data_IF_411720877487
#
_entry.id   IF_411720877487
#
_cell.length_a   1.000
_cell.length_b   1.000
_cell.length_c   1.000
_cell.angle_alpha   90.00
_cell.angle_beta   90.00
_cell.angle_gamma   90.00
#
_symmetry.space_group_name_H-M   'P 1'
#
loop_
_entity.id
_entity.type
_entity.pdbx_description
1 polymer ?
#
# COMPACT_ATOMS: atom_id res chain seq x y z
N UNK A 1 62.82 15.61 7.14
CA UNK A 1 61.57 15.54 6.24
C UNK A 1 61.31 14.50 6.07
N UNK A 2 61.45 13.17 6.15
CA UNK A 2 61.35 11.62 5.49
C UNK A 2 59.84 11.34 6.59
N UNK A 3 59.73 11.83 7.32
CA UNK A 3 58.48 11.30 8.61
C UNK A 3 57.30 12.16 7.89
N UNK A 4 56.84 13.24 7.21
CA UNK A 4 56.04 14.29 6.55
C UNK A 4 55.53 12.89 5.58
N UNK A 5 56.64 12.22 4.39
CA UNK A 5 56.27 11.53 2.99
C UNK A 5 55.38 10.58 3.84
N UNK A 6 56.48 9.53 4.87
CA UNK A 6 55.49 8.70 5.35
C UNK A 6 54.42 8.51 5.45
N UNK A 7 53.91 9.65 6.78
CA UNK A 7 52.48 9.81 7.10
C UNK A 7 51.72 10.29 5.92
N UNK A 8 51.83 11.31 5.32
CA UNK A 8 51.06 11.21 3.83
C UNK A 8 50.75 9.93 2.98
N UNK A 9 51.82 9.33 2.47
CA UNK A 9 52.03 8.22 2.20
C UNK A 9 51.06 6.96 2.63
N UNK A 10 51.01 6.85 4.10
CA UNK A 10 50.34 5.83 4.98
C UNK A 10 48.91 6.58 4.93
N UNK A 11 48.56 8.02 4.82
CA UNK A 11 46.76 8.78 5.20
C UNK A 11 46.43 8.25 3.52
N UNK A 12 47.28 8.39 2.51
CA UNK A 12 47.07 8.17 1.09
C UNK A 12 46.59 6.92 0.83
N UNK A 13 47.08 5.67 1.40
CA UNK A 13 47.04 3.85 1.62
C UNK A 13 45.70 3.93 2.19
N UNK A 14 45.75 4.54 3.08
CA UNK A 14 44.32 4.31 4.03
C UNK A 14 43.07 4.53 3.32
N UNK A 15 43.43 5.94 2.61
CA UNK A 15 42.22 6.22 1.98
C UNK A 15 41.76 5.83 0.81
N UNK A 16 42.76 5.22 -0.32
CA UNK A 16 42.60 4.36 -1.44
C UNK A 16 42.29 2.76 -0.92
N UNK A 17 42.65 2.30 0.43
CA UNK A 17 42.14 0.87 0.97
C UNK A 17 40.20 1.66 0.96
N UNK A 18 39.70 2.32 1.50
CA UNK A 18 38.29 2.86 2.01
C UNK A 18 38.03 2.69 0.55
N UNK A 19 38.32 3.32 -0.59
CA UNK A 19 37.60 3.57 -2.01
C UNK A 19 37.44 2.38 -2.30
N UNK A 20 38.15 1.39 -1.96
CA UNK A 20 38.73 -0.22 -2.96
C UNK A 20 37.18 -0.97 -2.19
N UNK A 21 37.18 -0.77 -0.80
CA UNK A 21 35.81 -1.63 -0.24
C UNK A 21 34.49 -1.82 -0.99
N UNK A 22 33.93 -2.85 -1.18
CA UNK A 22 32.39 -2.88 -1.69
C UNK A 22 31.51 -2.43 -0.90
N UNK A 23 30.66 -1.68 -0.91
CA UNK A 23 29.76 -0.73 -0.50
C UNK A 23 28.31 -0.83 -1.39
N UNK A 24 27.46 -1.76 -0.20
CA UNK A 24 26.04 -2.35 -1.31
C UNK A 24 24.82 -1.17 -0.41
N UNK A 25 24.26 -0.83 -1.31
CA UNK A 25 22.87 -0.48 -1.29
C UNK A 25 21.96 -0.30 -1.48
N UNK A 26 21.09 -0.28 -1.26
CA UNK A 26 19.90 -0.29 -1.99
C UNK A 26 18.37 0.64 -1.71
N UNK A 27 17.66 0.84 -2.41
CA UNK A 27 16.27 1.71 -2.59
C UNK A 27 14.72 0.90 -3.27
N UNK A 28 13.78 1.38 -2.93
CA UNK A 28 12.83 1.27 -3.56
C UNK A 28 11.80 2.19 -4.22
N UNK A 29 11.01 1.88 -4.75
CA UNK A 29 10.34 3.11 -5.49
C UNK A 29 8.92 3.55 -4.57
N UNK A 30 8.75 2.24 -4.17
CA UNK A 30 7.62 2.54 -2.81
C UNK A 30 7.55 1.56 -1.61
N UNK A 31 7.48 2.13 -0.36
CA UNK A 31 8.07 1.32 0.63
C UNK A 31 6.69 0.63 1.10
N UNK A 32 5.30 0.97 0.58
CA UNK A 32 4.30 0.66 0.65
C UNK A 32 3.14 0.76 -0.69
N UNK A 33 2.87 -0.38 -0.63
CA UNK A 33 2.01 -1.07 -2.70
C UNK A 33 0.49 -1.66 -1.74
N UNK A 34 -0.30 -1.96 -2.89
CA UNK A 34 -1.32 -3.31 -2.48
C UNK A 34 -0.99 -4.32 -3.47
N UNK A 35 -1.61 -5.35 -2.74
CA UNK A 35 -1.67 -6.43 -2.97
C UNK A 35 -1.30 -6.85 -4.89
N UNK A 36 -0.02 -7.28 -5.66
CA UNK A 36 0.06 -7.44 -6.54
C UNK A 36 0.27 -6.23 -7.64
N UNK A 37 0.86 -5.17 -6.57
CA UNK A 37 1.48 -3.73 -7.16
C UNK A 37 2.57 -4.21 -7.48
N UNK A 38 3.62 -3.36 -8.65
CA UNK A 38 5.08 -4.33 -9.22
C UNK A 38 5.36 -2.52 -8.23
N UNK A 39 6.39 -3.45 -7.20
CA UNK A 39 7.68 -2.18 -6.61
C UNK A 39 8.83 -2.31 -7.48
N UNK A 40 9.67 -1.49 -7.89
CA UNK A 40 10.55 -1.58 -8.38
C UNK A 40 12.35 -1.15 -7.44
N UNK A 41 12.80 -2.39 -7.58
CA UNK A 41 14.48 -2.15 -6.58
C UNK A 41 15.10 -1.32 -7.40
N UNK A 42 16.32 -0.71 -6.76
CA UNK A 42 17.62 0.06 -7.05
C UNK A 42 18.70 -0.55 -6.46
N UNK A 43 19.46 -0.58 -6.98
CA UNK A 43 21.07 -1.24 -6.42
C UNK A 43 21.75 -0.29 -6.69
N UNK A 44 22.81 0.22 -5.81
CA UNK A 44 23.35 1.50 -5.17
C UNK A 44 24.83 0.75 -5.01
N UNK A 45 26.05 0.57 -5.88
CA UNK A 45 26.95 -0.21 -5.57
C UNK A 45 27.96 0.51 -5.32
N UNK A 46 28.95 0.62 -4.35
CA UNK A 46 29.92 1.19 -4.04
C UNK A 46 31.33 0.93 -3.84
N UNK A 47 32.65 1.49 -4.76
CA UNK A 47 33.89 0.44 -4.68
C UNK A 47 33.70 -0.32 -5.33
N UNK A 48 34.56 -1.57 -5.29
CA UNK A 48 34.38 -3.12 -5.82
C UNK A 48 35.31 -2.57 -6.83
N UNK A 49 35.08 -4.14 -7.75
CA UNK A 49 36.25 -3.86 -9.32
C UNK A 49 34.76 -4.92 -9.93
N UNK A 50 34.49 -4.16 -11.10
CA UNK A 50 33.14 -4.87 -11.86
C UNK A 50 33.82 -6.11 -12.69
N UNK A 51 32.94 -6.69 -13.31
CA UNK A 51 31.60 -7.01 -13.07
C UNK A 51 31.50 -7.56 -11.84
N UNK A 52 30.27 -7.12 -11.29
CA UNK A 52 29.59 -7.51 -10.18
C UNK A 52 27.93 -8.28 -10.42
N UNK A 53 28.21 -9.48 -9.45
CA UNK A 53 26.89 -10.42 -9.51
C UNK A 53 25.39 -9.72 -8.34
N UNK A 54 24.38 -10.02 -8.90
CA UNK A 54 23.76 -9.84 -7.42
C UNK A 54 22.53 -10.73 -7.13
N UNK A 55 22.30 -10.88 -6.10
CA UNK A 55 21.31 -11.78 -5.36
C UNK A 55 20.21 -10.91 -4.30
N UNK A 56 19.09 -11.27 -4.92
CA UNK A 56 17.84 -10.58 -4.31
C UNK A 56 17.44 -11.30 -3.91
N UNK A 57 16.77 -11.46 -2.41
CA UNK A 57 15.56 -12.17 -1.87
C UNK A 57 14.70 -11.00 -1.12
N UNK A 58 13.53 -11.19 -1.56
CA UNK A 58 12.84 -10.15 -1.82
C UNK A 58 11.79 -10.47 0.00
N UNK A 59 12.01 -11.37 0.74
CA UNK A 59 11.45 -11.98 2.16
C UNK A 59 10.15 -12.67 1.45
N UNK A 60 9.47 -13.01 0.39
CA UNK A 60 8.64 -13.42 0.13
C UNK A 60 9.06 -15.19 -0.26
N UNK A 61 9.89 -15.86 -0.19
CA UNK A 61 10.22 -16.58 -1.12
C UNK A 61 10.79 -16.95 -2.68
N UNK A 62 10.81 -15.75 -3.08
CA UNK A 62 11.17 -15.28 -4.19
C UNK A 62 12.27 -14.21 -4.11
N UNK A 63 13.17 -14.49 -5.48
CA UNK A 63 14.75 -14.05 -5.65
C UNK A 63 14.73 -13.68 -7.12
N UNK A 64 15.59 -12.80 -7.08
CA UNK A 64 16.29 -12.03 -8.43
C UNK A 64 17.73 -11.84 -8.55
N UNK A 65 18.44 -12.33 -10.07
CA UNK A 65 19.49 -11.66 -10.18
C UNK A 65 20.24 -10.70 -10.93
N UNK A 66 18.65 -9.89 -11.30
CA UNK A 66 18.79 -8.55 -12.18
C UNK A 66 19.30 -7.39 -11.20
N UNK A 67 20.00 -6.65 -12.16
CA UNK A 67 20.63 -5.61 -11.26
C UNK A 67 19.69 -4.50 -10.38
N UNK A 68 18.93 -3.75 -11.46
CA UNK A 68 17.33 -3.37 -11.16
C UNK A 68 16.07 -3.81 -11.19
N UNK A 69 15.45 -5.48 -9.92
CA UNK A 69 14.06 -5.36 -10.89
C UNK A 69 13.02 -5.19 -10.56
N UNK A 70 11.75 -5.30 -11.22
CA UNK A 70 10.42 -4.97 -10.33
C UNK A 70 10.32 -6.55 -10.15
N UNK A 71 9.57 -6.40 -8.85
CA UNK A 71 8.83 -7.65 -8.02
C UNK A 71 7.61 -7.32 -7.49
N UNK A 72 6.50 -7.70 -7.37
CA UNK A 72 4.88 -8.30 -7.27
C UNK A 72 4.71 -9.26 -5.90
N UNK A 73 4.53 -8.22 -4.82
CA UNK A 73 3.80 -9.22 -3.74
C UNK A 73 2.68 -9.55 -3.83
N UNK A 74 2.16 -11.21 -3.46
CA UNK A 74 1.11 -11.56 -3.89
C UNK A 74 0.16 -11.74 -2.19
N UNK A 75 0.60 -11.04 -1.64
CA UNK A 75 -0.24 -11.25 0.15
C UNK A 75 0.47 -10.54 0.71
N UNK A 76 -0.60 -9.83 1.40
CA UNK A 76 -0.61 -8.62 2.29
C UNK A 76 0.44 -9.20 2.88
N UNK A 77 1.52 -8.02 4.03
CA UNK A 77 2.49 -8.39 5.06
C UNK A 77 3.45 -7.22 4.53
N UNK A 78 3.99 -7.70 5.91
CA UNK A 78 5.37 -6.72 5.84
C UNK A 78 6.80 -7.75 5.42
N UNK A 79 7.17 -7.56 4.88
CA UNK A 79 8.47 -7.76 4.10
C UNK A 79 10.30 -7.72 4.43
N UNK A 80 10.93 -8.49 4.88
CA UNK A 80 12.80 -8.26 4.96
C UNK A 80 12.89 -8.19 3.57
N UNK A 81 13.74 -7.03 3.12
CA UNK A 81 14.48 -7.30 1.52
C UNK A 81 15.77 -7.42 2.02
N UNK A 82 16.41 -8.07 1.39
CA UNK A 82 18.32 -8.57 1.24
C UNK A 82 19.03 -8.25 0.03
N UNK A 83 19.24 -7.73 -0.31
CA UNK A 83 21.05 -7.42 -1.43
C UNK A 83 21.88 -8.15 -1.07
N UNK A 84 22.23 -8.75 -1.97
CA UNK A 84 23.78 -9.27 -2.02
C UNK A 84 24.28 -8.94 -3.26
N UNK A 85 25.74 -8.43 -3.29
CA UNK A 85 26.43 -8.17 -4.72
C UNK A 85 27.49 -8.71 -4.42
N UNK A 86 28.01 -9.35 -5.22
CA UNK A 86 29.63 -9.73 -5.05
C UNK A 86 30.21 -9.11 -6.46
N UNK A 87 31.75 -8.63 -6.25
CA UNK A 87 32.55 -8.08 -7.30
C UNK A 87 33.44 -9.49 -8.07
N UNK A 88 34.32 -8.73 -8.96
CA UNK A 88 35.18 -9.73 -9.94
C UNK A 88 36.09 -10.72 -9.05
N UNK A 89 36.59 -9.78 -7.61
CA UNK A 89 37.56 -10.75 -7.15
C UNK A 89 36.90 -11.52 -5.43
N UNK A 90 35.53 -11.87 -5.67
CA UNK A 90 34.82 -12.41 -5.19
C UNK A 90 34.35 -11.75 -3.80
N UNK A 91 35.13 -10.42 -3.64
CA UNK A 91 34.64 -9.80 -2.25
C UNK A 91 33.08 -9.96 -2.35
N UNK A 92 32.25 -10.03 -1.27
CA UNK A 92 30.19 -10.13 -1.21
C UNK A 92 30.12 -8.61 0.06
N UNK A 93 29.16 -8.17 -0.33
CA UNK A 93 28.73 -7.10 0.58
C UNK A 93 27.17 -7.17 0.53
N UNK A 94 26.85 -7.31 2.08
CA UNK A 94 24.96 -7.86 1.84
C UNK A 94 24.53 -6.63 2.84
N UNK A 95 23.08 -5.89 2.07
CA UNK A 95 22.83 -4.98 2.60
C UNK A 95 21.32 -5.77 2.68
N UNK A 96 20.73 -5.96 4.48
CA UNK A 96 19.41 -6.52 4.71
C UNK A 96 18.65 -5.04 5.05
N UNK A 97 17.31 -4.75 4.97
CA UNK A 97 16.15 -4.01 5.53
C UNK A 97 14.96 -4.71 6.02
N UNK A 98 15.32 -4.90 7.62
CA UNK A 98 13.85 -5.11 7.91
C UNK A 98 12.87 -5.11 8.25
N UNK A 99 11.51 -5.39 7.69
CA UNK A 99 10.42 -4.75 7.61
C UNK A 99 9.95 -3.38 6.27
N UNK A 100 10.73 -3.87 5.45
CA UNK A 100 11.18 -2.47 4.64
C UNK A 100 9.88 -2.08 3.33
N UNK A 101 9.51 -2.92 2.85
CA UNK A 101 8.19 -3.38 2.30
C UNK A 101 7.06 -3.78 3.00
N UNK A 102 5.95 -3.22 3.30
CA UNK A 102 4.46 -3.30 3.43
C UNK A 102 3.47 -3.22 2.54
N UNK A 103 3.04 -4.55 2.01
CA UNK A 103 2.05 -4.73 1.07
C UNK A 103 0.42 -4.71 2.15
N UNK A 104 -0.03 -3.92 1.83
CA UNK A 104 -1.65 -3.37 2.22
C UNK A 104 -3.04 -4.45 1.35
N UNK A 105 -3.68 -5.19 2.13
CA UNK A 105 -4.73 -5.96 0.88
C UNK A 105 -5.15 -4.82 -0.24
N UNK A 106 -5.42 -6.38 -1.58
CA UNK A 106 -6.42 -5.24 -2.37
C UNK A 106 -7.64 -5.03 -2.40
N UNK A 107 -8.52 -5.31 -1.02
CA UNK A 107 -9.41 -5.15 -0.79
C UNK A 107 -9.75 -4.05 0.08
N UNK A 108 -10.01 -2.89 -0.24
CA UNK A 108 -10.74 -1.85 1.77
C UNK A 108 -12.39 -2.57 1.87
N UNK A 109 -12.27 -3.02 3.30
CA UNK A 109 -13.84 -3.67 3.08
C UNK A 109 -14.36 -2.18 3.74
N UNK A 110 -14.05 -1.33 4.37
CA UNK A 110 -14.64 -0.29 4.19
C UNK A 110 -15.25 0.03 3.16
N UNK A 111 -14.35 0.23 1.69
CA UNK A 111 -15.63 0.59 0.51
C UNK A 111 -16.36 -0.22 0.37
N UNK A 112 -16.58 -1.19 0.55
CA UNK A 112 -17.87 -2.07 0.52
C UNK A 112 -18.97 -1.57 1.49
N UNK A 113 -18.97 -1.23 2.61
CA UNK A 113 -20.15 -0.88 3.57
C UNK A 113 -20.58 0.22 3.14
N UNK A 114 -19.29 1.35 2.83
CA UNK A 114 -19.83 2.57 2.48
C UNK A 114 -20.66 2.65 1.08
N UNK A 115 -20.46 1.63 0.53
CA UNK A 115 -21.01 1.56 -1.34
C UNK A 115 -22.07 1.00 -0.87
N UNK A 116 -22.53 0.14 -0.17
CA UNK A 116 -23.84 -0.65 0.50
C UNK A 116 -24.44 0.52 0.82
N UNK A 117 -24.48 0.83 1.85
CA UNK A 117 -25.22 1.74 2.50
C UNK A 117 -25.40 3.13 1.57
N UNK A 118 -24.60 3.79 0.99
CA UNK A 118 -25.11 4.60 0.05
C UNK A 118 -26.23 4.40 -0.74
N UNK A 119 -25.57 2.87 -1.40
CA UNK A 119 -26.81 2.28 -2.13
C UNK A 119 -28.07 2.31 -1.58
N UNK A 120 -28.42 1.74 -0.24
CA UNK A 120 -29.86 1.71 0.80
C UNK A 120 -30.34 3.00 1.00
N UNK A 121 -29.67 3.70 1.50
CA UNK A 121 -30.11 5.38 1.53
C UNK A 121 -30.01 5.89 0.13
N UNK A 122 -29.89 5.59 -1.21
CA UNK A 122 -30.51 6.20 -2.42
C UNK A 122 -31.88 5.33 -2.73
N UNK A 123 -31.75 4.02 -2.39
CA UNK A 123 -32.76 3.30 -2.64
C UNK A 123 -33.92 4.03 -2.01
N UNK A 124 -33.95 4.23 -0.43
CA UNK A 124 -34.84 4.40 0.43
C UNK A 124 -35.20 5.89 -0.39
N UNK A 125 -34.49 6.51 -0.82
CA UNK A 125 -34.89 7.85 -1.16
C UNK A 125 -35.80 7.93 -2.98
N UNK A 126 -35.24 7.38 -3.85
CA UNK A 126 -35.91 6.95 -4.74
C UNK A 126 -37.26 6.33 -4.74
N UNK A 127 -37.13 5.34 -3.80
CA UNK A 127 -38.49 4.83 -3.41
C UNK A 127 -39.47 5.82 -2.81
N UNK A 128 -38.71 6.41 -1.83
CA UNK A 128 -39.79 7.36 -1.59
C UNK A 128 -40.29 8.66 -2.48
N UNK A 129 -39.59 9.14 -2.98
CA UNK A 129 -40.22 9.93 -4.03
C UNK A 129 -41.21 9.29 -5.40
N UNK A 130 -40.92 7.73 -5.57
CA UNK A 130 -42.03 7.38 -6.52
C UNK A 130 -43.19 7.22 -5.58
N UNK A 131 -43.11 7.03 -4.30
CA UNK A 131 -44.20 6.75 -3.76
C UNK A 131 -45.29 7.87 -3.31
N UNK A 132 -44.56 9.32 -3.40
CA UNK A 132 -44.67 10.82 -3.43
C UNK A 132 -45.70 10.79 -4.58
N UNK A 133 -45.24 11.18 -5.68
CA UNK A 133 -45.67 10.46 -6.63
C UNK A 133 -46.93 9.84 -7.32
N UNK A 134 -46.87 8.69 -6.77
CA UNK A 134 -48.15 7.85 -6.82
C UNK A 134 -49.01 8.36 -6.02
N UNK A 135 -48.85 9.23 -5.43
CA UNK A 135 -50.07 9.17 -4.32
C UNK A 135 -50.31 8.77 -2.91
N UNK A 136 -49.36 7.60 -2.82
CA UNK A 136 -49.74 6.63 -1.41
C UNK A 136 -48.95 7.24 -0.52
N UNK A 137 -47.99 8.18 0.12
CA UNK A 137 -47.25 8.76 1.07
C UNK A 137 -47.61 10.21 0.56
N UNK A 138 -48.40 10.76 0.09
CA UNK A 138 -48.84 12.41 -0.03
C UNK A 138 -49.44 13.20 1.13
N UNK A 139 -48.76 14.22 1.27
CA UNK A 139 -49.69 14.89 2.85
C UNK A 139 -50.79 14.86 2.67
N UNK A 140 -51.51 15.25 1.85
CA UNK A 140 -52.94 15.19 1.24
C UNK A 140 -53.60 13.64 2.14
N UNK A 141 -53.26 12.92 1.76
CA UNK A 141 -53.71 11.27 1.79
C UNK A 141 -53.86 10.64 3.65
N UNK A 142 -52.62 11.39 4.70
CA UNK A 142 -52.48 11.44 5.83
C UNK A 142 -53.42 12.65 6.44
N UNK A 143 -53.83 13.68 5.64
CA UNK A 143 -54.74 14.38 5.97
C UNK A 143 -56.17 14.09 5.73
N UNK A 144 -56.27 13.62 4.50
CA UNK A 144 -57.42 12.55 4.56
C UNK A 144 -58.13 11.28 5.66
N UNK A 145 -56.81 10.54 5.55
CA UNK A 145 -56.80 9.57 6.31
C UNK A 145 -57.77 9.64 8.25
N UNK A 146 -57.05 10.76 8.29
CA UNK A 146 -56.80 11.38 9.97
C UNK A 146 -58.54 12.19 9.86
N UNK A 147 -58.63 12.57 8.78
CA UNK A 147 -60.51 13.28 8.51
C UNK A 147 -61.61 12.19 8.62
N UNK A 148 -61.34 11.18 7.79
CA UNK A 148 -62.06 9.69 8.11
C UNK A 148 -62.27 8.96 9.28
N UNK A 149 -61.04 8.96 9.45
CA UNK A 149 -60.75 8.73 11.06
C UNK A 149 -61.90 9.57 12.32
N UNK A 150 -61.47 10.91 12.33
CA UNK A 150 -62.03 11.28 13.24
C UNK A 150 -63.91 11.76 12.76
N UNK A 151 -64.15 11.18 11.39
CA UNK A 151 -65.37 11.27 11.01
C UNK A 151 -66.27 9.72 11.06
N UNK A 152 -65.69 8.66 11.51
CA UNK A 152 -66.05 7.45 11.32
C UNK A 152 -66.11 7.71 13.45
N UNK A 153 -64.91 7.83 14.19
CA UNK A 153 -65.26 7.88 15.67
C UNK A 153 -66.09 8.73 15.77
N UNK A 154 -66.60 9.62 15.04
CA UNK A 154 -67.85 10.50 15.92
C UNK A 154 -69.23 9.90 15.45
N UNK A 155 -69.70 9.15 14.30
CA UNK A 155 -70.29 8.23 14.05
C UNK A 155 -70.34 7.29 15.32
N UNK A 156 -69.85 6.64 15.40
CA UNK A 156 -69.40 5.32 16.09
C UNK A 156 -70.27 6.09 17.44
N UNK A 157 -70.06 7.29 18.10
CA UNK A 157 -70.44 8.08 19.43
C UNK A 157 -71.98 8.00 19.22
N UNK A 158 -72.32 8.26 18.46
CA UNK A 158 -73.56 8.69 18.35
C UNK A 158 -74.76 7.42 18.01
N UNK A 159 -73.58 6.07 17.64
CA UNK A 159 -74.68 4.76 18.16
C UNK A 159 -74.38 4.13 19.37
N UNK A 160 -73.84 4.58 20.51
CA UNK A 160 -74.08 4.21 21.87
C UNK A 160 -75.15 4.92 22.62
#
# INVERSE_FOLDING_TARGET
MQYLERTSAMSLIQVLLEQSKLEVRFSASTTTAKEGEQIRFYSDVGGGIAPYSWEWDFGDGNTSTDNNPGHKYKSKGTYTVTLAVTDDRGNQDTEKRSDYITILPGWSAGNIVDSAWNGLINFGRILANILIWLGIFSPVWIVVGVILYFAWWRRRKKRA
#
